data_IF_575152602514
#
_entry.id   IF_575152602514
#
_cell.length_a   1.000
_cell.length_b   1.000
_cell.length_c   1.000
_cell.angle_alpha   90.00
_cell.angle_beta   90.00
_cell.angle_gamma   90.00
#
_symmetry.space_group_name_H-M   'P 1'
#
loop_
_entity.id
_entity.type
_entity.pdbx_description
1 polymer ?
#
# COMPACT_ATOMS: atom_id res chain seq x y z
N UNK A 1 -5.51 10.06 -17.73
CA UNK A 1 -4.44 10.33 -18.16
C UNK A 1 -3.14 9.64 -17.28
N UNK A 2 -2.77 9.65 -16.25
CA UNK A 2 -1.63 9.42 -15.10
C UNK A 2 -1.65 7.74 -15.51
N UNK A 3 -2.66 7.12 -15.38
CA UNK A 3 -2.29 5.49 -15.87
C UNK A 3 -1.39 4.55 -16.53
N UNK A 4 -1.71 5.19 -17.70
CA UNK A 4 -0.57 4.75 -18.77
C UNK A 4 0.36 5.08 -19.09
N UNK A 5 0.92 6.20 -17.91
CA UNK A 5 2.09 6.76 -17.39
C UNK A 5 3.22 6.03 -16.04
N UNK A 6 2.32 4.93 -15.50
CA UNK A 6 2.71 4.16 -14.18
C UNK A 6 2.98 2.75 -14.57
N UNK A 7 3.97 2.52 -14.13
CA UNK A 7 4.34 0.72 -13.82
C UNK A 7 3.20 -0.13 -13.26
N UNK A 8 2.81 0.68 -11.87
CA UNK A 8 1.86 0.19 -11.25
C UNK A 8 0.91 1.30 -10.52
N UNK A 9 -0.20 1.36 -10.00
CA UNK A 9 -0.62 1.94 -9.06
C UNK A 9 -1.87 1.09 -8.34
N UNK A 10 -2.07 2.13 -6.96
CA UNK A 10 -2.76 1.24 -6.13
C UNK A 10 -3.82 2.36 -5.79
N UNK A 11 -5.13 2.00 -5.55
CA UNK A 11 -6.64 2.96 -5.59
C UNK A 11 -6.56 2.44 -4.14
N UNK A 12 -6.60 3.84 -2.85
CA UNK A 12 -7.27 3.26 -1.76
C UNK A 12 -8.61 4.50 -1.55
N UNK A 13 -9.55 3.59 -1.37
CA UNK A 13 -10.64 4.61 -1.23
C UNK A 13 -11.03 5.12 0.59
N UNK A 14 -10.96 6.21 0.21
CA UNK A 14 -11.22 6.93 1.54
C UNK A 14 -12.36 6.36 2.47
N UNK A 15 -13.57 5.97 1.69
CA UNK A 15 -14.41 5.22 2.58
C UNK A 15 -14.18 4.38 3.39
N UNK A 16 -13.20 3.11 2.91
CA UNK A 16 -12.93 2.49 3.65
C UNK A 16 -12.56 3.06 5.08
N UNK A 17 -12.01 4.13 5.57
CA UNK A 17 -11.57 4.85 7.03
C UNK A 17 -12.60 4.98 8.00
N UNK A 18 -14.07 5.06 7.46
CA UNK A 18 -15.37 4.98 8.39
C UNK A 18 -15.66 3.40 9.06
N UNK A 19 -14.99 2.40 8.58
CA UNK A 19 -15.12 0.84 9.15
C UNK A 19 -14.11 1.39 10.47
N UNK A 20 -13.03 2.20 10.77
CA UNK A 20 -12.06 2.04 11.59
C UNK A 20 -12.13 3.58 12.54
N UNK A 21 -12.84 4.21 12.01
CA UNK A 21 -12.79 5.78 12.90
C UNK A 21 -14.49 5.86 13.48
N UNK A 22 -14.22 6.43 14.76
CA UNK A 22 -15.51 6.81 15.42
C UNK A 22 -16.44 7.72 14.71
N UNK A 23 -17.72 7.78 14.80
CA UNK A 23 -18.09 8.81 14.04
C UNK A 23 -18.15 10.45 14.71
N UNK A 24 -17.56 10.88 15.97
CA UNK A 24 -17.16 11.92 16.19
C UNK A 24 -15.62 12.32 15.86
N UNK A 25 -15.26 11.77 15.29
CA UNK A 25 -13.48 11.84 14.73
C UNK A 25 -13.79 12.77 13.97
N UNK A 26 -12.60 13.91 14.29
CA UNK A 26 -12.38 15.40 13.39
C UNK A 26 -11.79 15.04 11.96
N UNK A 27 -11.97 15.49 10.86
CA UNK A 27 -11.47 15.11 9.48
C UNK A 27 -10.34 15.36 9.42
N UNK A 28 -9.93 16.03 10.36
CA UNK A 28 -8.03 15.66 10.84
C UNK A 28 -7.70 14.79 10.69
N UNK A 29 -8.28 13.95 12.05
CA UNK A 29 -8.11 12.69 12.65
C UNK A 29 -7.97 11.72 11.80
N UNK A 30 -9.28 11.62 11.33
CA UNK A 30 -9.88 10.68 9.89
C UNK A 30 -8.43 10.17 9.18
N UNK A 31 -8.21 11.87 8.28
CA UNK A 31 -7.02 11.83 7.09
C UNK A 31 -5.84 11.52 7.65
N UNK A 32 -5.55 11.54 8.90
CA UNK A 32 -4.04 11.18 9.75
C UNK A 32 -4.24 9.59 9.77
N UNK A 33 -5.34 9.02 10.21
CA UNK A 33 -5.21 7.52 10.20
C UNK A 33 -5.10 6.88 9.04
N UNK A 34 -6.15 7.48 7.81
CA UNK A 34 -5.67 6.79 6.35
C UNK A 34 -4.06 7.04 5.42
N UNK A 35 -3.50 8.42 6.40
CA UNK A 35 -2.03 8.85 5.72
C UNK A 35 -1.08 7.49 6.91
N UNK A 36 -1.31 7.02 7.93
CA UNK A 36 -0.65 6.56 8.65
C UNK A 36 -0.88 4.89 8.08
N UNK A 37 -1.93 4.35 7.86
CA UNK A 37 -2.12 2.83 6.92
C UNK A 37 -1.58 3.10 5.67
N UNK A 38 -1.48 3.90 4.94
CA UNK A 38 -0.69 4.30 3.69
C UNK A 38 0.58 4.38 3.46
N UNK A 39 1.26 4.64 4.91
CA UNK A 39 2.85 4.91 5.08
C UNK A 39 3.38 3.40 5.66
N UNK A 40 2.19 2.49 6.50
CA UNK A 40 3.02 1.04 7.07
C UNK A 40 2.67 0.42 5.96
N UNK A 41 1.39 0.61 4.91
CA UNK A 41 1.55 -0.21 3.79
C UNK A 41 2.94 -0.17 2.62
N UNK A 42 3.33 0.71 2.60
CA UNK A 42 4.94 1.22 1.77
C UNK A 42 5.66 0.85 2.56
N UNK A 43 6.04 1.16 3.61
CA UNK A 43 7.07 0.49 5.06
C UNK A 43 6.84 -0.96 4.51
N UNK A 44 6.43 -1.92 4.98
CA UNK A 44 6.25 -3.04 5.01
C UNK A 44 6.31 -4.02 3.36
N UNK A 45 6.32 -3.30 2.31
CA UNK A 45 6.70 -3.66 1.51
C UNK A 45 8.19 -3.22 1.13
N UNK A 46 8.66 -1.82 1.15
CA UNK A 46 10.19 -1.66 1.74
C UNK A 46 10.50 -2.74 2.42
N UNK A 47 10.35 -2.70 3.42
CA UNK A 47 11.17 -4.05 4.59
C UNK A 47 10.82 -5.34 4.07
N UNK A 48 10.24 -6.14 2.79
CA UNK A 48 10.59 -7.28 2.25
C UNK A 48 11.74 -7.22 1.55
N UNK A 49 11.64 -6.04 0.74
CA UNK A 49 13.07 -6.09 -0.34
C UNK A 49 14.37 -5.95 0.88
N UNK A 50 13.93 -5.07 1.33
CA UNK A 50 15.71 -4.34 1.94
C UNK A 50 16.12 -5.06 3.66
N UNK A 51 14.80 -5.21 3.97
CA UNK A 51 15.28 -6.05 5.44
C UNK A 51 15.49 -7.97 5.23
N UNK A 52 17.32 -8.27 5.80
CA UNK A 52 17.43 -9.93 5.16
C UNK A 52 16.32 -10.54 6.14
N UNK A 53 15.10 -11.29 5.67
CA UNK A 53 14.19 -12.26 6.19
C UNK A 53 14.54 -13.98 5.89
N UNK A 54 13.87 -14.54 6.68
CA UNK A 54 14.51 -16.15 5.96
C UNK A 54 13.99 -16.34 4.55
N UNK A 55 13.09 -15.39 4.60
CA UNK A 55 12.45 -15.50 2.61
C UNK A 55 12.96 -14.31 2.36
N UNK A 56 13.66 -13.98 1.36
CA UNK A 56 14.25 -12.38 0.75
C UNK A 56 13.18 -12.36 -0.23
N UNK A 57 12.55 -11.78 -0.74
CA UNK A 57 12.10 -11.62 -1.96
C UNK A 57 13.32 -10.05 -3.36
N UNK A 58 14.05 -10.25 -4.02
CA UNK A 58 14.70 -9.72 -4.36
C UNK A 58 14.17 -8.17 -5.06
N UNK A 59 14.64 -7.63 -5.64
CA UNK A 59 13.96 -6.41 -6.59
C UNK A 59 13.66 -6.53 -7.73
N UNK A 60 14.73 -7.60 -8.46
CA UNK A 60 14.12 -7.92 -9.67
C UNK A 60 12.79 -8.82 -9.75
N UNK A 61 12.49 -9.39 -8.81
CA UNK A 61 11.75 -10.61 -9.16
C UNK A 61 10.40 -8.92 -8.81
N UNK A 62 10.18 -7.85 -8.19
CA UNK A 62 9.46 -7.04 -8.07
C UNK A 62 9.30 -6.00 -9.15
N UNK A 63 10.42 -5.63 -9.47
CA UNK A 63 10.57 -5.32 -11.13
C UNK A 63 9.59 -6.40 -12.13
N UNK A 64 9.85 -7.33 -11.89
CA UNK A 64 9.13 -8.01 -12.87
C UNK A 64 7.94 -8.26 -13.36
N UNK A 65 7.49 -8.28 -11.92
CA UNK A 65 5.63 -7.92 -11.35
C UNK A 65 5.45 -6.79 -12.09
N UNK A 66 6.07 -6.06 -11.88
CA UNK A 66 5.98 -4.20 -12.14
C UNK A 66 6.14 -3.60 -13.81
N UNK A 67 6.77 -4.80 -14.48
CA UNK A 67 6.88 -4.37 -16.04
C UNK A 67 5.81 -4.47 -16.96
N UNK A 68 5.21 -5.13 -16.75
CA UNK A 68 3.71 -5.04 -17.31
C UNK A 68 2.91 -4.08 -16.89
N UNK A 69 2.52 -2.84 -17.79
CA UNK A 69 2.44 -1.17 -17.65
C UNK A 69 0.88 -1.51 -17.58
N UNK A 70 0.38 -1.00 -16.45
CA UNK A 70 -0.48 -0.41 -16.11
C UNK A 70 -1.70 -1.62 -15.22
N UNK A 71 -1.38 -2.59 -14.62
CA UNK A 71 -1.41 -3.64 -13.91
C UNK A 71 -2.04 -2.57 -12.70
N UNK A 72 -3.32 -3.37 -12.13
CA UNK A 72 -4.20 -2.68 -11.19
C UNK A 72 -3.33 -3.59 -10.06
N UNK A 73 -2.51 -3.44 -9.38
CA UNK A 73 -2.37 -3.95 -7.96
C UNK A 73 -2.76 -3.82 -6.98
N UNK A 74 -3.04 -5.18 -6.19
CA UNK A 74 -3.63 -5.09 -4.98
C UNK A 74 -2.73 -5.36 -3.81
N UNK A 75 -2.65 -3.97 -3.08
CA UNK A 75 -2.06 -4.30 -2.08
C UNK A 75 -2.53 -4.93 -0.72
N UNK A 76 -2.68 -6.06 -0.74
CA UNK A 76 -3.11 -6.38 0.48
C UNK A 76 -2.19 -6.60 1.94
N UNK A 77 -2.56 -6.04 2.98
CA UNK A 77 -2.15 -5.69 4.29
C UNK A 77 -2.80 -6.97 4.51
N UNK A 78 -2.30 -8.38 4.90
CA UNK A 78 -2.04 -9.51 5.93
C UNK A 78 -1.75 -9.08 7.49
N UNK A 79 -2.15 -8.53 8.43
CA UNK A 79 -1.92 -8.29 9.50
C UNK A 79 -1.96 -9.60 9.91
N UNK A 80 -0.69 -10.73 9.98
CA UNK A 80 0.21 -11.61 10.48
C UNK A 80 -0.85 -11.20 12.36
N UNK A 81 -1.76 -11.44 12.75
CA UNK A 81 -1.61 -11.62 13.96
C UNK A 81 -0.93 -13.05 14.83
#
# INVERSE_FOLDING_TARGET
KLRRKLNAFTILPNERIFQIIERDTPLKKALSVINKSLADSLRNLIEIIFLPGLINIDFADLKTIFEDRGSLTYLNVIEIE
#
